data_IF_117499614572
#
_entry.id   IF_117499614572
#
_cell.length_a   1.000
_cell.length_b   1.000
_cell.length_c   1.000
_cell.angle_alpha   90.00
_cell.angle_beta   90.00
_cell.angle_gamma   90.00
#
_symmetry.space_group_name_H-M   'P 1'
#
loop_
_entity.id
_entity.type
_entity.pdbx_description
1 polymer ?
#
# COMPACT_ATOMS: atom_id res chain seq x y z
N UNK A 1 16.35 23.29 -1.50
CA UNK A 1 15.36 23.09 -3.02
C UNK A 1 15.42 21.64 -3.64
N UNK A 2 14.26 20.57 -3.19
CA UNK A 2 14.03 19.82 -3.56
C UNK A 2 14.12 19.65 -4.94
N UNK A 3 14.63 19.12 -5.78
CA UNK A 3 14.26 18.76 -7.01
C UNK A 3 13.22 17.79 -6.99
N UNK A 4 12.18 18.14 -7.57
CA UNK A 4 11.02 17.72 -7.81
C UNK A 4 10.95 16.15 -8.32
N UNK A 5 11.20 14.87 -7.38
CA UNK A 5 11.54 13.87 -8.05
C UNK A 5 10.17 13.88 -9.19
N UNK A 6 10.60 12.76 -10.45
CA UNK A 6 9.71 13.45 -11.71
C UNK A 6 8.91 12.52 -11.68
N UNK A 7 9.09 11.59 -10.91
CA UNK A 7 7.99 10.06 -10.58
C UNK A 7 6.94 10.12 -9.05
N UNK A 8 7.53 11.15 -7.96
CA UNK A 8 7.31 10.78 -6.86
C UNK A 8 6.51 9.57 -6.08
N UNK A 9 5.62 9.40 -5.45
CA UNK A 9 5.70 8.05 -4.99
C UNK A 9 6.25 6.69 -5.40
N UNK A 10 5.54 6.56 -6.75
CA UNK A 10 6.20 5.40 -7.71
C UNK A 10 7.64 4.71 -7.59
N UNK A 11 8.32 6.17 -7.74
CA UNK A 11 9.98 6.00 -7.63
C UNK A 11 10.30 5.09 -6.77
N UNK A 12 10.02 5.88 -5.03
CA UNK A 12 9.81 6.01 -4.00
C UNK A 12 9.32 4.84 -3.14
N UNK A 13 8.12 3.85 -4.00
CA UNK A 13 7.97 2.57 -3.16
C UNK A 13 8.51 1.51 -3.96
N UNK A 14 8.92 1.99 -5.59
CA UNK A 14 9.55 0.82 -5.98
C UNK A 14 10.96 1.01 -5.66
N UNK A 15 11.80 1.92 -5.24
CA UNK A 15 13.16 1.68 -4.79
C UNK A 15 13.21 0.67 -3.35
N UNK A 16 12.14 1.26 -2.16
CA UNK A 16 12.17 0.25 -1.39
C UNK A 16 11.62 -1.12 -1.66
N UNK A 17 10.89 -1.55 -2.38
CA UNK A 17 10.87 -2.70 -3.07
C UNK A 17 11.75 -3.30 -3.35
N UNK A 18 12.75 -2.82 -4.81
CA UNK A 18 14.17 -3.23 -4.66
C UNK A 18 14.85 -3.72 -3.75
N UNK A 19 15.00 -2.66 -2.79
CA UNK A 19 15.53 -3.15 -1.60
C UNK A 19 15.36 -4.34 -0.74
N UNK A 20 14.11 -4.83 -0.86
CA UNK A 20 13.65 -5.82 -0.52
C UNK A 20 12.45 -5.62 1.12
N UNK A 21 11.95 -4.23 0.54
CA UNK A 21 10.91 -3.81 1.66
C UNK A 21 10.02 -4.54 2.10
N UNK A 22 9.37 -5.50 2.70
CA UNK A 22 8.29 -6.30 3.03
C UNK A 22 7.42 -5.69 3.44
N UNK A 23 7.45 -4.09 4.35
CA UNK A 23 6.40 -3.60 5.00
C UNK A 23 6.54 -2.33 4.83
N UNK A 24 6.02 -0.93 4.32
CA UNK A 24 6.57 0.34 3.57
C UNK A 24 5.19 1.05 4.28
N UNK A 25 5.98 2.12 4.74
CA UNK A 25 4.94 3.51 6.05
C UNK A 25 5.04 4.86 4.85
N UNK A 26 4.09 4.85 4.69
CA UNK A 26 4.28 6.38 3.66
C UNK A 26 3.09 7.27 4.78
N UNK A 27 3.82 8.06 6.25
CA UNK A 27 3.25 9.01 6.66
C UNK A 27 2.68 10.45 5.84
N UNK A 28 2.33 10.40 4.41
CA UNK A 28 2.03 11.85 4.11
C UNK A 28 0.98 10.85 2.97
N UNK A 29 0.52 12.16 2.60
CA UNK A 29 -0.88 12.49 2.15
C UNK A 29 -0.19 12.81 0.39
N UNK A 30 -1.15 12.03 -0.51
CA UNK A 30 -0.20 12.78 -1.86
C UNK A 30 -1.48 12.59 -2.50
N UNK A 31 -1.85 13.39 -3.55
CA UNK A 31 -2.94 13.87 -4.21
C UNK A 31 -2.60 13.77 -5.85
N UNK A 32 -1.61 12.78 -6.05
CA UNK A 32 -1.03 12.35 -7.51
C UNK A 32 -1.78 11.15 -8.04
N UNK A 33 -2.46 11.01 -8.86
CA UNK A 33 -3.30 9.94 -9.28
C UNK A 33 -2.15 9.54 -10.29
N UNK A 34 -1.15 9.30 -10.74
CA UNK A 34 -0.34 9.38 -11.81
C UNK A 34 -0.37 7.15 -12.06
N UNK A 35 -0.72 6.91 -13.51
CA UNK A 35 -0.58 5.67 -13.89
C UNK A 35 1.24 4.67 -13.28
N UNK A 36 2.19 5.81 -13.22
CA UNK A 36 3.29 4.96 -12.76
C UNK A 36 3.22 4.58 -10.91
N UNK A 37 2.36 5.19 -10.21
CA UNK A 37 1.77 4.93 -8.73
C UNK A 37 1.00 3.34 -8.87
N UNK A 38 0.13 3.50 -9.66
CA UNK A 38 -0.43 2.41 -9.84
C UNK A 38 -0.12 1.14 -10.17
N UNK A 39 0.82 1.40 -11.05
CA UNK A 39 1.60 0.09 -11.32
C UNK A 39 2.83 -0.16 -10.50
N UNK A 40 3.34 0.51 -9.31
CA UNK A 40 4.12 0.35 -8.24
C UNK A 40 3.11 -0.30 -6.99
N UNK A 41 1.76 0.05 -6.97
CA UNK A 41 0.99 -0.26 -6.16
C UNK A 41 0.54 -2.24 -6.49
N UNK A 42 0.38 -2.16 -7.83
CA UNK A 42 0.27 -3.89 -8.28
C UNK A 42 1.24 -4.37 -8.16
N UNK A 43 2.40 -3.67 -8.10
CA UNK A 43 4.01 -4.48 -7.70
C UNK A 43 3.70 -4.56 -6.49
N UNK A 44 3.14 -4.01 -5.55
CA UNK A 44 3.41 -4.28 -4.12
C UNK A 44 2.39 -5.69 -3.93
N UNK A 45 1.01 -6.06 -4.66
CA UNK A 45 0.36 -6.61 -4.24
C UNK A 45 0.50 -7.95 -4.82
N UNK A 46 1.66 -8.10 -6.24
CA UNK A 46 2.06 -9.16 -6.83
C UNK A 46 3.40 -9.39 -5.92
N UNK A 47 4.18 -8.54 -5.26
CA UNK A 47 5.03 -9.54 -4.79
C UNK A 47 4.99 -9.43 -3.24
N UNK A 48 3.65 -9.13 -2.37
CA UNK A 48 3.53 -9.31 -1.17
C UNK A 48 4.15 -8.11 -0.40
N UNK A 49 4.18 -7.26 -0.98
CA UNK A 49 4.73 -5.95 0.12
C UNK A 49 3.83 -5.58 0.72
N UNK A 50 3.22 -5.38 1.84
CA UNK A 50 2.14 -4.44 2.26
C UNK A 50 2.50 -2.76 2.58
N UNK A 51 2.08 -2.32 1.88
CA UNK A 51 1.67 -0.40 2.26
C UNK A 51 1.14 0.11 3.58
N UNK A 52 1.43 0.35 4.18
CA UNK A 52 0.59 1.54 5.01
C UNK A 52 0.53 2.98 5.29
N UNK A 53 -0.41 3.91 4.85
CA UNK A 53 -0.69 4.59 4.07
C UNK A 53 -1.61 5.66 5.24
N UNK A 54 -1.16 7.04 5.67
CA UNK A 54 -1.86 7.88 6.38
C UNK A 54 -3.21 8.47 5.65
N UNK A 55 -4.25 8.52 6.71
CA UNK A 55 -5.59 8.63 5.56
C UNK A 55 -5.81 10.61 5.61
N UNK A 56 -4.73 11.49 6.06
CA UNK A 56 -4.89 13.07 5.89
C UNK A 56 -5.19 13.49 7.56
N UNK A 57 -5.18 14.73 7.49
CA UNK A 57 -5.23 15.49 9.01
C UNK A 57 -6.43 16.53 8.76
N UNK A 58 -7.14 16.78 8.03
CA UNK A 58 -8.00 17.62 7.22
C UNK A 58 -9.25 17.10 7.15
N UNK A 59 -9.75 16.60 8.41
CA UNK A 59 -11.03 16.38 8.76
C UNK A 59 -11.94 16.14 8.09
N UNK A 60 -11.88 15.67 6.64
CA UNK A 60 -12.64 15.42 5.57
C UNK A 60 -12.55 14.51 4.63
N UNK A 61 -13.55 14.20 3.95
CA UNK A 61 -13.33 12.72 3.15
C UNK A 61 -12.17 13.45 2.16
N UNK A 62 -11.29 12.61 2.68
CA UNK A 62 -9.99 12.65 1.52
C UNK A 62 -10.02 11.20 0.28
N UNK A 63 -11.28 10.44 -0.07
CA UNK A 63 -11.62 9.51 -0.62
C UNK A 63 -10.79 9.80 -2.32
N UNK A 64 -10.39 10.92 -2.88
CA UNK A 64 -10.24 11.30 -4.37
C UNK A 64 -8.75 11.51 -4.23
N UNK A 65 -7.98 11.59 -2.87
CA UNK A 65 -6.71 12.07 -3.24
C UNK A 65 -5.76 11.69 -1.98
N UNK A 66 -5.21 10.93 -1.44
CA UNK A 66 -4.65 10.14 -0.82
C UNK A 66 -4.52 8.85 -1.26
N UNK A 67 -3.38 8.69 -0.80
CA UNK A 67 -2.73 7.25 -1.17
C UNK A 67 -3.43 6.16 -0.43
N UNK A 68 -4.08 6.23 1.00
CA UNK A 68 -4.92 5.59 1.63
C UNK A 68 -6.38 4.90 0.73
N UNK A 69 -6.49 4.94 -0.63
CA UNK A 69 -7.45 5.21 -1.28
C UNK A 69 -7.56 4.25 -2.30
N UNK A 70 -6.32 4.41 -1.81
CA UNK A 70 -5.60 2.38 -3.44
C UNK A 70 -5.80 1.24 -3.14
N UNK A 71 -6.62 0.61 -3.85
CA UNK A 71 -6.34 -0.88 -3.71
C UNK A 71 -5.24 -1.34 -3.31
N UNK A 72 -5.36 -2.07 -2.15
CA UNK A 72 -3.78 -2.76 -1.35
C UNK A 72 -3.12 -2.34 -0.71
N UNK A 73 -3.42 -0.86 -0.08
CA UNK A 73 -2.67 0.03 0.57
C UNK A 73 -3.73 0.08 2.25
N UNK A 74 -2.65 -0.04 3.16
CA UNK A 74 -3.80 -0.24 4.42
C UNK A 74 -3.65 1.40 4.70
N UNK A 75 -5.19 1.89 4.22
CA UNK A 75 -5.72 3.68 4.78
C UNK A 75 -6.01 3.22 6.19
N UNK A 76 -5.09 4.41 7.05
CA UNK A 76 -4.66 4.32 8.76
C UNK A 76 -5.46 5.88 9.09
N UNK A 77 -6.37 5.60 9.91
CA UNK A 77 -6.88 6.94 10.89
C UNK A 77 -6.61 6.76 12.04
N UNK A 78 -6.76 7.92 12.28
CA UNK A 78 -6.52 8.58 14.02
C UNK A 78 -7.44 8.33 15.22
N UNK A 79 -6.87 7.93 16.33
CA UNK A 79 -8.26 7.59 17.24
C UNK A 79 -7.20 8.96 18.17
N UNK A 80 -7.79 8.97 19.44
CA UNK A 80 -7.25 9.14 21.09
C UNK A 80 -6.98 8.22 21.74
N UNK A 81 -6.35 8.36 22.67
CA UNK A 81 -6.11 7.26 23.99
C UNK A 81 -7.18 7.07 24.26
N UNK A 82 -8.51 7.56 24.26
CA UNK A 82 -9.70 7.32 24.94
C UNK A 82 -10.68 6.40 24.08
N UNK A 83 -9.85 5.97 22.75
CA UNK A 83 -10.37 5.55 21.60
C UNK A 83 -11.59 6.13 20.69
N UNK A 84 -11.81 7.42 21.16
CA UNK A 84 -13.18 8.10 20.09
C UNK A 84 -11.83 8.64 19.01
N UNK A 85 -12.41 8.89 17.81
CA UNK A 85 -12.06 9.53 16.26
C UNK A 85 -11.20 10.93 16.73
N UNK A 86 -10.50 11.12 16.10
CA UNK A 86 -9.44 12.34 16.35
C UNK A 86 -10.22 13.81 15.13
N UNK A 87 -11.09 14.85 15.66
CA UNK A 87 -11.63 15.31 14.92
C UNK A 87 -11.01 15.85 13.61
N UNK A 88 -9.32 15.89 13.72
CA UNK A 88 -8.43 16.03 12.34
C UNK A 88 -8.44 14.65 11.52
N UNK A 89 -8.93 14.15 12.01
CA UNK A 89 -8.54 12.47 11.14
C UNK A 89 -9.32 12.79 9.61
N UNK A 90 -8.36 12.54 8.73
CA UNK A 90 -9.54 12.55 7.49
C UNK A 90 -10.16 11.11 7.56
N UNK A 91 -11.17 10.89 6.65
CA UNK A 91 -12.00 9.96 6.51
C UNK A 91 -12.66 8.94 5.05
N UNK A 92 -12.83 8.39 4.89
CA UNK A 92 -13.60 7.86 3.39
C UNK A 92 -13.63 6.35 3.29
N UNK A 93 -13.61 5.83 1.97
CA UNK A 93 -13.41 4.29 1.67
C UNK A 93 -12.74 4.16 1.55
N UNK A 94 -11.15 4.56 1.64
CA UNK A 94 -9.81 4.09 1.09
C UNK A 94 -9.38 3.60 2.84
N UNK A 95 -10.21 3.77 3.69
CA UNK A 95 -10.02 3.32 5.09
C UNK A 95 -9.93 2.13 5.99
N UNK A 96 -9.28 1.51 5.99
CA UNK A 96 -8.87 -0.15 6.19
C UNK A 96 -9.04 -0.63 8.02
N UNK A 97 -8.35 1.28 8.56
CA UNK A 97 -7.76 0.16 10.18
C UNK A 97 -7.90 2.06 10.90
N UNK A 98 -7.84 1.93 12.10
CA UNK A 98 -7.17 3.20 12.97
C UNK A 98 -5.98 2.48 13.78
N UNK A 99 -5.00 3.61 14.45
CA UNK A 99 -4.58 3.51 15.54
C UNK A 99 -4.81 4.86 16.12
N UNK A 100 -3.79 4.57 16.97
CA UNK A 100 -3.57 5.93 18.43
C UNK A 100 -2.98 6.95 17.54
N UNK A 101 -3.19 7.92 17.37
CA UNK A 101 -2.61 9.23 16.28
C UNK A 101 -2.38 10.43 17.18
N UNK A 102 -2.00 10.25 18.87
CA UNK A 102 -1.81 11.04 19.50
C UNK A 102 -2.53 12.14 20.46
N UNK A 103 -2.28 12.67 21.20
CA UNK A 103 -0.60 13.15 21.78
C UNK A 103 0.20 12.11 22.18
N UNK A 104 1.06 11.98 21.15
CA UNK A 104 2.57 11.20 21.80
C UNK A 104 3.54 12.17 21.64
N UNK A 105 4.82 11.82 23.16
CA UNK A 105 5.65 11.96 23.20
C UNK A 105 6.79 11.54 21.94
N UNK A 106 7.49 12.53 21.67
CA UNK A 106 8.49 11.84 20.75
C UNK A 106 9.65 12.53 20.67
N UNK A 107 11.10 12.33 20.98
CA UNK A 107 12.28 13.09 20.84
C UNK A 107 12.71 13.54 19.46
N UNK A 108 12.37 14.32 18.93
CA UNK A 108 13.07 15.96 18.22
C UNK A 108 14.35 15.78 17.99
N UNK A 109 14.82 14.95 16.65
CA UNK A 109 15.71 14.33 16.22
C UNK A 109 16.77 15.69 16.34
N UNK A 110 16.76 16.92 15.89
CA UNK A 110 17.41 17.86 15.36
C UNK A 110 17.49 18.99 16.98
N UNK A 111 16.45 18.75 18.09
CA UNK A 111 16.99 19.60 19.15
C UNK A 111 17.38 18.78 20.11
N UNK A 112 17.17 17.05 20.09
CA UNK A 112 16.96 16.18 21.25
C UNK A 112 15.70 16.70 22.57
N UNK A 113 14.81 17.36 22.35
CA UNK A 113 13.66 17.91 22.75
C UNK A 113 12.67 16.60 22.90
N UNK A 114 11.74 16.87 23.96
CA UNK A 114 10.63 15.95 23.78
C UNK A 114 9.69 16.78 23.08
N UNK A 115 8.93 16.43 22.33
CA UNK A 115 7.53 17.20 21.74
C UNK A 115 6.63 16.33 21.76
N UNK A 116 5.40 16.76 21.49
CA UNK A 116 4.03 16.11 21.10
C UNK A 116 3.69 16.46 19.98
N UNK A 117 3.39 15.24 19.41
CA UNK A 117 2.92 15.25 18.26
C UNK A 117 1.55 14.37 18.04
N UNK A 118 0.68 14.70 17.06
CA UNK A 118 -0.67 13.91 16.28
C UNK A 118 -0.94 13.96 15.61
N UNK A 119 -1.41 12.99 14.33
CA UNK A 119 -1.81 12.86 12.96
C UNK A 119 -2.16 11.33 12.81
N UNK A 120 -2.59 11.30 11.49
CA UNK A 120 -2.72 9.91 11.38
C UNK A 120 -1.06 9.48 10.73
N UNK A 121 -0.48 10.64 10.13
CA UNK A 121 0.73 10.01 10.24
C UNK A 121 1.87 9.65 11.31
N UNK A 122 1.30 9.55 12.41
CA UNK A 122 1.49 8.86 13.98
C UNK A 122 1.34 8.14 14.18
N UNK A 123 -0.40 7.64 13.50
CA UNK A 123 -1.34 6.08 13.60
C UNK A 123 -0.30 5.43 12.68
N UNK A 124 -0.43 5.47 11.42
CA UNK A 124 0.22 4.84 10.07
C UNK A 124 1.18 3.86 10.55
N UNK A 125 2.72 4.60 11.31
CA UNK A 125 3.40 3.52 11.84
C UNK A 125 3.32 2.55 12.57
N UNK A 126 2.53 3.07 13.41
CA UNK A 126 2.26 1.99 14.53
C UNK A 126 1.55 0.63 13.72
N UNK A 127 0.50 0.57 13.22
CA UNK A 127 0.03 -0.56 12.16
C UNK A 127 1.08 -1.24 11.54
N UNK A 128 1.94 -0.11 10.61
CA UNK A 128 2.99 -0.96 10.03
C UNK A 128 4.01 -1.38 10.96
N UNK A 129 4.30 -1.42 11.95
CA UNK A 129 5.19 -1.55 13.07
C UNK A 129 4.08 -3.23 13.76
N UNK A 130 2.96 -2.90 14.34
CA UNK A 130 2.74 -4.42 14.38
C UNK A 130 2.80 -5.31 13.02
N UNK A 131 2.15 -4.87 11.64
CA UNK A 131 2.69 -5.64 10.89
C UNK A 131 3.56 -6.29 10.57
N UNK A 132 4.86 -5.61 10.74
CA UNK A 132 6.25 -5.90 10.61
C UNK A 132 5.99 -7.16 11.71
N UNK A 133 5.72 -6.98 13.10
CA UNK A 133 5.74 -7.61 14.56
C UNK A 133 5.13 -9.35 13.82
N UNK A 134 4.02 -9.40 13.09
CA UNK A 134 2.88 -10.05 12.91
C UNK A 134 3.73 -10.97 11.60
N UNK A 135 4.33 -10.44 10.83
CA UNK A 135 5.44 -11.04 9.80
C UNK A 135 6.60 -11.85 10.63
N UNK A 136 7.19 -11.16 11.24
CA UNK A 136 8.23 -11.93 11.96
C UNK A 136 7.57 -12.82 12.75
N UNK A 137 6.60 -13.21 13.10
CA UNK A 137 6.08 -13.79 14.25
C UNK A 137 5.52 -15.44 13.32
N UNK A 138 5.28 -14.87 12.06
CA UNK A 138 4.22 -15.65 11.62
C UNK A 138 4.52 -15.93 9.50
N UNK A 139 6.34 -16.12 9.14
CA UNK A 139 6.86 -16.10 8.33
C UNK A 139 6.80 -16.48 7.34
N UNK A 140 5.54 -17.88 7.19
CA UNK A 140 5.18 -18.31 6.60
C UNK A 140 3.52 -18.27 5.72
N UNK A 141 3.12 -17.00 6.46
CA UNK A 141 1.74 -16.22 6.18
C UNK A 141 2.04 -15.54 5.15
N UNK A 142 1.54 -15.43 4.22
CA UNK A 142 1.19 -14.20 3.13
C UNK A 142 0.91 -12.62 3.56
N UNK A 143 1.37 -12.40 2.72
CA UNK A 143 0.71 -11.06 2.70
C UNK A 143 -1.02 -10.44 3.10
N UNK A 144 -1.14 -11.44 1.81
CA UNK A 144 -2.87 -11.70 2.07
C UNK A 144 -3.39 -11.94 3.52
N UNK A 145 -2.38 -12.90 3.56
CA UNK A 145 -2.99 -13.67 5.28
C UNK A 145 -3.13 -12.61 6.25
N UNK A 146 -2.02 -12.06 6.44
CA UNK A 146 -1.91 -10.87 6.91
C UNK A 146 -2.83 -9.69 6.96
N UNK A 147 -2.93 -9.24 5.79
CA UNK A 147 -4.16 -8.41 5.94
C UNK A 147 -5.90 -8.87 5.87
N UNK A 148 -5.58 -9.88 5.90
CA UNK A 148 -7.24 -11.17 6.52
C UNK A 148 -7.30 -10.57 7.95
N UNK A 149 -5.89 -11.05 8.65
CA UNK A 149 -5.84 -10.97 9.95
C UNK A 149 -6.27 -10.18 10.65
N UNK A 150 -5.64 -8.85 9.92
CA UNK A 150 -5.67 -7.44 10.23
C UNK A 150 -7.18 -7.17 10.10
N UNK A 151 -8.14 -6.99 9.15
CA UNK A 151 -9.05 -6.54 9.01
C UNK A 151 -10.15 -7.34 9.89
N UNK A 152 -9.92 -8.79 9.97
CA UNK A 152 -10.80 -9.36 10.92
C UNK A 152 -10.68 -9.45 12.57
N UNK A 153 -9.28 -9.29 13.02
CA UNK A 153 -9.14 -8.61 14.20
C UNK A 153 -9.44 -7.26 14.71
N UNK A 154 -9.68 -6.07 13.67
CA UNK A 154 -10.22 -5.18 13.78
C UNK A 154 -11.26 -5.40 14.70
N UNK A 155 -11.27 -3.82 16.29
CA UNK A 155 -11.67 -3.39 16.85
C UNK A 155 -13.32 -3.00 16.87
N UNK A 156 -13.71 -2.61 15.42
CA UNK A 156 -15.01 -2.68 15.33
C UNK A 156 -16.35 -2.98 15.91
N UNK A 157 -17.64 -2.94 16.67
CA UNK A 157 -18.63 -3.90 16.71
C UNK A 157 -19.06 -4.63 15.62
N UNK A 158 -18.92 -5.62 16.01
CA UNK A 158 -19.33 -6.96 14.73
C UNK A 158 -18.47 -7.01 13.93
N UNK A 159 -17.46 -6.07 14.22
CA UNK A 159 -16.15 -6.56 13.30
C UNK A 159 -16.67 -5.70 11.64
N UNK A 160 -17.61 -5.04 11.94
CA UNK A 160 -17.78 -4.04 10.31
C UNK A 160 -17.36 -3.02 10.28
N UNK A 161 -17.31 -2.83 8.66
CA UNK A 161 -16.34 -1.96 8.46
C UNK A 161 -16.97 -0.61 8.15
N UNK A 162 -16.49 0.57 8.62
CA UNK A 162 -17.27 1.97 8.08
C UNK A 162 -15.92 2.93 7.87
N UNK A 163 -16.71 3.91 7.03
CA UNK A 163 -15.81 5.06 6.45
C UNK A 163 -14.77 5.98 7.61
N UNK A 164 -14.63 6.36 8.76
CA UNK A 164 -14.09 6.42 9.64
C UNK A 164 -13.53 6.10 10.61
N UNK A 165 -13.41 4.67 10.51
CA UNK A 165 -12.68 3.92 11.53
C UNK A 165 -12.00 3.08 10.39
N UNK A 166 -12.48 1.98 9.35
CA UNK A 166 -12.39 0.71 8.74
C UNK A 166 -13.36 0.15 9.20
N UNK A 167 -12.34 -0.97 9.57
CA UNK A 167 -12.59 -2.56 10.21
C UNK A 167 -12.45 -1.83 11.81
N UNK A 168 -11.76 -0.83 12.31
CA UNK A 168 -11.97 -0.46 13.59
C UNK A 168 -9.83 -0.41 13.93
N UNK A 169 -10.29 0.01 14.98
CA UNK A 169 -8.83 0.20 16.19
C UNK A 169 -7.92 -1.32 15.90
N UNK A 170 -6.76 -1.19 15.67
CA UNK A 170 -5.71 -1.93 15.45
C UNK A 170 -6.19 -3.38 16.02
N UNK A 171 -5.92 -4.34 17.10
CA UNK A 171 -5.37 -5.01 17.88
C UNK A 171 -4.08 -6.09 18.15
N UNK A 172 -3.01 -5.42 18.64
CA UNK A 172 -1.64 -6.19 18.36
C UNK A 172 -1.67 -7.36 18.94
N UNK A 173 -2.66 -7.47 19.91
CA UNK A 173 -2.78 -8.79 21.04
C UNK A 173 -3.21 -9.78 19.75
N UNK A 174 -4.27 -9.83 19.36
CA UNK A 174 -5.51 -10.51 18.83
C UNK A 174 -4.42 -10.54 17.28
N UNK A 175 -4.02 -9.99 16.65
CA UNK A 175 -2.87 -10.27 15.32
C UNK A 175 -1.36 -11.27 15.43
N UNK A 176 -0.77 -10.55 16.85
CA UNK A 176 0.00 -11.51 17.39
C UNK A 176 -0.36 -13.44 18.04
N UNK A 177 -1.69 -13.45 18.53
CA UNK A 177 -1.52 -14.31 18.92
C UNK A 177 -3.00 -15.12 17.98
N UNK A 178 -3.31 -14.84 17.04
CA UNK A 178 -4.02 -16.05 15.90
C UNK A 178 -3.19 -16.17 14.67
N UNK A 179 -3.26 -17.28 14.50
CA UNK A 179 -2.30 -17.98 13.03
C UNK A 179 -3.37 -17.73 12.13
N UNK A 180 -2.24 -16.46 11.14
CA UNK A 180 -3.14 -16.41 10.03
C UNK A 180 -3.00 -17.69 8.69
N UNK A 181 -2.42 -18.13 9.18
CA UNK A 181 -2.30 -19.40 7.87
C UNK A 181 -3.48 -20.22 7.72
N UNK A 182 -4.40 -19.90 8.48
CA UNK A 182 -5.58 -20.82 8.23
C UNK A 182 -6.70 -19.60 7.51
N UNK A 183 -6.33 -18.43 7.71
CA UNK A 183 -7.18 -17.40 6.75
C UNK A 183 -6.90 -18.05 5.55
N UNK A 184 -8.05 -17.03 4.62
CA UNK A 184 -7.70 -17.31 3.10
C UNK A 184 -6.80 -16.46 2.74
N UNK A 185 -6.07 -16.94 1.84
CA UNK A 185 -4.60 -16.23 1.01
C UNK A 185 -5.47 -15.11 -0.37
N UNK A 186 -6.29 -14.40 0.14
CA UNK A 186 -6.80 -13.81 -0.74
C UNK A 186 -6.87 -12.18 -0.23
N UNK A 187 -6.78 -10.91 -0.95
CA UNK A 187 -6.37 -9.68 -0.61
C UNK A 187 -7.87 -9.01 -0.40
N UNK A 188 -7.95 -8.69 1.25
CA UNK A 188 -9.12 -8.37 1.16
C UNK A 188 -9.54 -6.64 1.12
N UNK A 189 -8.13 -5.89 0.94
CA UNK A 189 -8.22 -4.80 0.16
C UNK A 189 -8.12 -4.36 -1.26
N UNK A 190 -8.59 -5.86 -2.10
CA UNK A 190 -8.20 -5.45 -3.75
C UNK A 190 -9.09 -4.70 -4.63
N UNK A 191 -10.49 -4.48 -3.76
CA UNK A 191 -11.65 -4.03 -4.24
C UNK A 191 -11.88 -2.82 -3.17
N UNK A 192 -11.35 -1.42 -2.96
CA UNK A 192 -12.07 -0.52 -1.92
C UNK A 192 -13.85 -0.39 -2.46
N UNK A 193 -14.24 -0.27 -3.51
CA UNK A 193 -15.03 0.31 -4.28
C UNK A 193 -14.80 1.75 -4.72
N UNK A 194 -15.81 2.31 -5.21
CA UNK A 194 -16.19 3.83 -5.91
C UNK A 194 -14.87 4.23 -6.76
N UNK A 195 -14.68 2.78 -7.77
CA UNK A 195 -13.69 2.81 -8.31
C UNK A 195 -12.05 2.90 -8.22
N UNK A 196 -11.70 2.46 -6.74
CA UNK A 196 -10.70 2.41 -6.38
C UNK A 196 -9.84 1.80 -7.23
N UNK A 197 -7.84 2.05 -7.52
CA UNK A 197 -6.92 1.66 -8.86
C UNK A 197 -5.70 0.76 -8.09
N UNK A 198 -5.26 -0.15 -8.17
CA UNK A 198 -5.40 -0.77 -9.50
C UNK A 198 -6.73 -1.96 -9.14
N UNK A 199 -7.44 -1.98 -10.21
CA UNK A 199 -8.30 -3.14 -9.98
C UNK A 199 -7.73 -4.22 -10.09
N UNK A 200 -8.49 -5.30 -10.25
CA UNK A 200 -7.68 -6.75 -10.02
C UNK A 200 -7.42 -7.24 -10.92
N UNK A 201 -8.37 -6.62 -11.97
CA UNK A 201 -7.58 -6.87 -13.43
C UNK A 201 -6.69 -6.26 -13.54
N UNK A 202 -6.38 -4.77 -13.31
CA UNK A 202 -4.66 -4.42 -13.90
C UNK A 202 -3.75 -5.06 -12.86
N UNK A 203 -4.05 -5.74 -11.69
CA UNK A 203 -2.96 -6.18 -10.88
C UNK A 203 -2.17 -7.25 -11.68
N UNK A 204 -3.21 -8.05 -12.37
CA UNK A 204 -3.39 -9.40 -13.39
C UNK A 204 -2.21 -8.68 -14.69
N UNK A 205 -2.97 -7.34 -15.33
CA UNK A 205 -2.08 -7.05 -16.34
C UNK A 205 0.00 -6.99 -16.18
N UNK A 206 0.17 -6.23 -14.88
CA UNK A 206 1.21 -5.96 -13.81
C UNK A 206 1.61 -7.37 -13.63
N UNK A 207 1.15 -8.77 -13.34
CA UNK A 207 1.76 -10.10 -13.31
C UNK A 207 2.16 -10.61 -14.27
N UNK A 208 1.40 -9.93 -14.94
CA UNK A 208 1.06 -11.19 -16.90
C UNK A 208 2.49 -10.16 -17.64
N UNK A 209 2.85 -9.26 -17.39
CA UNK A 209 3.55 -8.21 -17.72
C UNK A 209 3.32 -7.76 -18.91
N UNK A 210 2.23 -7.86 -19.30
CA UNK A 210 1.71 -6.64 -20.25
C UNK A 210 1.69 -5.40 -20.19
N UNK A 211 1.79 -4.62 -19.45
CA UNK A 211 1.69 -3.36 -18.93
C UNK A 211 3.52 -2.51 -19.65
N UNK A 212 3.27 -1.27 -20.44
CA UNK A 212 3.79 -0.90 -21.23
C UNK A 212 5.01 -1.04 -20.30
N UNK A 213 6.49 -0.80 -20.71
CA UNK A 213 7.57 -0.29 -19.81
C UNK A 213 7.80 1.26 -19.58
N UNK A 214 6.85 1.57 -20.31
CA UNK A 214 7.32 3.24 -20.44
C UNK A 214 6.30 3.70 -18.92
N UNK A 215 5.26 2.99 -18.63
CA UNK A 215 4.79 3.49 -17.18
C UNK A 215 5.52 2.88 -15.90
N UNK A 216 6.31 1.99 -16.32
CA UNK A 216 7.28 0.89 -14.96
C UNK A 216 7.98 1.98 -14.71
N UNK A 217 8.48 2.28 -13.71
CA UNK A 217 9.44 3.53 -12.77
C UNK A 217 10.18 2.60 -11.95
N UNK A 218 11.00 2.70 -11.99
CA UNK A 218 12.47 1.75 -10.99
C UNK A 218 11.81 0.84 -10.63
N UNK A 219 11.48 -0.26 -11.47
CA UNK A 219 11.41 -1.36 -11.18
C UNK A 219 11.68 -2.44 -11.41
N UNK A 220 13.00 -3.14 -10.79
CA UNK A 220 14.01 -3.52 -11.27
C UNK A 220 13.42 -5.03 -11.36
N UNK A 221 12.48 -5.80 -10.83
CA UNK A 221 11.42 -6.85 -11.07
C UNK A 221 10.52 -7.43 -11.89
N UNK A 222 10.31 -6.47 -12.92
CA UNK A 222 9.28 -6.17 -13.77
C UNK A 222 9.93 -6.81 -15.33
N UNK A 223 9.14 -8.04 -15.67
CA UNK A 223 9.30 -8.57 -16.93
C UNK A 223 8.41 -7.94 -17.95
N UNK A 224 8.57 -7.40 -18.92
CA UNK A 224 7.89 -7.05 -20.28
C UNK A 224 7.05 -8.35 -20.99
N UNK A 225 6.14 -9.13 -21.15
CA UNK A 225 5.98 -9.98 -22.33
C UNK A 225 4.71 -9.71 -22.68
N UNK A 226 4.60 -8.87 -22.99
CA UNK A 226 3.48 -8.27 -23.80
C UNK A 226 3.35 -7.97 -25.49
N UNK A 227 4.65 -8.79 -25.70
CA UNK A 227 4.69 -8.35 -27.14
C UNK A 227 4.19 -10.07 -27.72
N UNK A 228 3.44 -9.09 -28.31
CA UNK A 228 2.77 -10.76 -29.87
C UNK A 228 3.80 -10.57 -30.45
N UNK A 229 4.50 -11.69 -30.70
CA UNK A 229 5.62 -12.27 -31.82
C UNK A 229 4.87 -12.23 -33.46
N UNK A 230 3.19 -12.65 -33.33
CA UNK A 230 2.45 -12.56 -34.49
C UNK A 230 2.56 -11.30 -35.07
N UNK A 231 2.48 -10.39 -34.37
CA UNK A 231 2.97 -8.57 -34.98
C UNK A 231 4.05 -9.08 -35.65
N UNK A 232 5.02 -9.65 -35.70
CA UNK A 232 6.12 -9.15 -36.34
C UNK A 232 6.50 -9.57 -37.77
N UNK A 233 5.46 -10.41 -37.44
CA UNK A 233 5.25 -11.22 -39.57
C UNK A 233 4.25 -9.99 -40.35
N UNK A 234 3.95 -9.22 -39.52
CA UNK A 234 3.03 -7.78 -40.41
C UNK A 234 4.01 -7.06 -41.10
N UNK A 235 4.50 -6.90 -42.63
CA UNK A 235 5.02 -6.39 -43.49
C UNK A 235 5.20 -4.68 -43.21
N UNK A 236 4.34 -4.11 -42.80
CA UNK A 236 3.96 -3.08 -42.67
C UNK A 236 3.97 -2.62 -41.11
N UNK A 237 4.78 -3.20 -40.11
CA UNK A 237 5.37 -3.02 -38.62
C UNK A 237 6.59 -3.21 -38.87
N UNK A 238 7.13 -2.54 -38.79
CA UNK A 238 8.91 -2.55 -38.60
C UNK A 238 9.39 -2.69 -37.22
N UNK A 239 9.01 -3.29 -36.43
CA UNK A 239 8.82 -3.67 -34.98
C UNK A 239 10.71 -4.55 -35.11
N UNK A 240 11.42 -3.57 -33.57
CA UNK A 240 13.00 -3.96 -33.90
C UNK A 240 13.32 -5.54 -33.21
N UNK A 241 13.10 -6.36 -33.94
CA UNK A 241 13.45 -7.68 -33.40
C UNK A 241 14.32 -8.29 -32.28
N UNK A 242 14.85 -7.48 -31.84
CA UNK A 242 15.99 -7.90 -30.82
C UNK A 242 14.94 -7.51 -29.81
N UNK A 243 13.92 -7.05 -28.98
CA UNK A 243 13.63 -7.12 -28.33
C UNK A 243 13.13 -8.11 -27.40
N UNK A 244 13.27 -9.25 -27.72
CA UNK A 244 12.77 -10.69 -27.47
C UNK A 244 14.47 -10.72 -26.85
N UNK A 245 15.60 -10.37 -26.73
CA UNK A 245 16.90 -10.71 -26.60
C UNK A 245 17.63 -10.30 -25.48
N UNK A 246 17.00 -8.95 -24.84
CA UNK A 246 17.16 -8.61 -23.14
C UNK A 246 16.77 -9.36 -22.22
N UNK A 247 18.08 -9.25 -21.31
CA UNK A 247 17.89 -10.12 -20.10
C UNK A 247 16.69 -10.30 -19.76
N UNK A 248 15.94 -8.97 -19.57
CA UNK A 248 14.75 -8.08 -18.63
C UNK A 248 13.60 -9.31 -19.50
N UNK A 249 13.35 -9.95 -20.90
CA UNK A 249 12.03 -10.08 -21.79
C UNK A 249 12.51 -11.34 -21.42
N UNK A 250 13.46 -12.07 -21.10
CA UNK A 250 13.39 -13.56 -20.67
C UNK A 250 14.00 -14.15 -19.71
N UNK A 251 13.67 -13.32 -18.68
CA UNK A 251 13.55 -13.52 -17.29
C UNK A 251 11.99 -14.63 -16.83
N UNK A 252 12.71 -15.59 -16.73
CA UNK A 252 11.12 -17.00 -16.52
C UNK A 252 10.77 -16.52 -15.03
#
# INVERSE_FOLDING_TARGET
>A
EGKHLKYGYAWLLNAAMNDGAQIINVSSSSTSHEDPLKWAIARSIVQGSIITASAGNGGADDNATSLSQWSGVVGVTAIGIDGNRQDYSSWGQGVTTTAVGGPLSVHDYDTGQIKQVSGTSVSAPIVAGVLALARQKWPNATSNQLLQLLVKTGLNPDHTWNQYTGYGGIDPGAILNTDPTTLPDVNPLADKGSGSSPTPDEVQQYADGVVSPLQIVNDNSYAYRGFDESLINDPMVTVPTHLGTSPRYHAK
#
